data_IF_949628870731
#
_entry.id   IF_949628870731
#
_cell.length_a   1.000
_cell.length_b   1.000
_cell.length_c   1.000
_cell.angle_alpha   90.00
_cell.angle_beta   90.00
_cell.angle_gamma   90.00
#
_symmetry.space_group_name_H-M   'P 1'
#
loop_
_entity.id
_entity.type
_entity.pdbx_description
1 polymer ?
#
# COMPACT_ATOMS: atom_id res chain seq x y z
N UNK A 1 -1.44 -12.94 22.91
CA UNK A 1 -1.07 -14.14 22.48
C UNK A 1 -0.72 -13.50 21.25
N UNK A 2 0.38 -14.34 20.37
CA UNK A 2 0.61 -13.98 19.24
C UNK A 2 -0.61 -14.44 18.20
N UNK A 3 -1.30 -14.12 17.12
CA UNK A 3 -2.63 -14.46 16.70
C UNK A 3 -2.07 -15.18 15.44
N UNK A 4 -0.41 -14.58 14.34
CA UNK A 4 -0.22 -15.01 13.21
C UNK A 4 1.42 -15.31 12.99
N UNK A 5 1.68 -16.46 12.91
CA UNK A 5 2.98 -17.06 12.11
C UNK A 5 3.47 -15.93 11.00
N UNK A 6 4.57 -14.92 11.24
CA UNK A 6 5.09 -14.18 10.36
C UNK A 6 6.21 -14.90 9.52
N UNK A 7 6.93 -16.02 9.99
CA UNK A 7 7.80 -16.78 9.57
C UNK A 7 7.79 -17.02 7.84
N UNK A 8 8.40 -16.58 6.87
CA UNK A 8 7.88 -16.51 5.36
C UNK A 8 7.00 -15.63 4.22
N UNK A 9 6.87 -14.53 5.16
CA UNK A 9 6.26 -13.41 4.55
C UNK A 9 7.24 -12.35 3.96
N UNK A 10 6.71 -12.20 2.88
CA UNK A 10 7.33 -11.95 1.70
C UNK A 10 7.17 -10.42 1.56
N UNK A 11 5.34 -9.99 1.85
CA UNK A 11 4.99 -8.71 2.01
C UNK A 11 4.18 -8.75 3.11
N UNK A 12 4.14 -7.14 3.77
CA UNK A 12 3.25 -6.66 4.29
C UNK A 12 2.72 -5.66 3.77
N UNK A 13 1.53 -5.70 3.53
CA UNK A 13 0.39 -4.78 3.04
C UNK A 13 -0.27 -4.11 3.86
N UNK A 14 0.41 -2.48 3.99
CA UNK A 14 -0.75 -1.81 4.99
C UNK A 14 -1.64 -0.73 3.99
N UNK A 15 -2.64 -0.29 4.78
CA UNK A 15 -4.05 -0.12 4.34
C UNK A 15 -4.95 0.80 4.82
N UNK A 16 -4.82 1.56 4.18
CA UNK A 16 -4.89 3.26 5.31
C UNK A 16 -6.24 3.36 5.56
N UNK A 17 -6.84 2.79 6.67
CA UNK A 17 -8.16 3.21 7.24
C UNK A 17 -8.42 4.65 7.96
N UNK A 18 -7.46 5.00 7.53
CA UNK A 18 -7.94 6.69 8.19
C UNK A 18 -9.34 7.71 7.77
N UNK A 19 -9.96 8.51 8.24
CA UNK A 19 -10.98 9.76 7.80
C UNK A 19 -11.45 9.63 5.91
N UNK A 20 -9.90 9.95 5.66
CA UNK A 20 -10.09 10.32 4.07
C UNK A 20 -10.21 9.39 3.35
N UNK A 21 -9.66 8.19 3.41
CA UNK A 21 -9.65 7.07 2.87
C UNK A 21 -10.45 5.93 2.93
N UNK A 22 -11.24 6.15 4.28
CA UNK A 22 -12.70 5.20 4.34
C UNK A 22 -13.81 5.98 3.47
N UNK A 23 -13.74 7.66 3.38
CA UNK A 23 -14.32 8.24 2.30
C UNK A 23 -14.58 7.76 1.03
N UNK A 24 -13.03 7.44 0.60
CA UNK A 24 -12.81 7.16 -0.97
C UNK A 24 -12.73 5.69 -1.11
N UNK A 25 -13.20 4.57 -0.25
CA UNK A 25 -13.87 3.24 -0.57
C UNK A 25 -12.71 2.26 0.36
N UNK A 26 -12.11 2.87 1.18
CA UNK A 26 -10.80 2.17 2.26
C UNK A 26 -11.76 0.55 3.06
N UNK A 27 -12.82 0.72 3.14
CA UNK A 27 -12.88 -0.36 3.60
C UNK A 27 -13.23 -1.89 2.27
N UNK A 28 -13.49 -1.15 1.16
CA UNK A 28 -13.90 -1.65 0.15
C UNK A 28 -12.42 -2.46 -0.58
N UNK A 29 -11.53 -1.73 -0.54
CA UNK A 29 -10.10 -2.07 -0.67
C UNK A 29 -9.65 -2.83 0.24
N UNK A 30 -10.12 -2.85 1.56
CA UNK A 30 -9.16 -3.66 2.55
C UNK A 30 -9.70 -5.26 2.02
N UNK A 31 -11.30 -5.01 1.72
CA UNK A 31 -11.84 -6.02 1.82
C UNK A 31 -11.56 -6.69 0.23
N UNK A 32 -11.36 -6.20 -0.63
CA UNK A 32 -11.10 -6.72 -2.04
C UNK A 32 -9.24 -7.20 -1.87
N UNK A 33 -8.14 -6.76 -1.30
CA UNK A 33 -7.58 -7.39 -0.86
C UNK A 33 -7.32 -8.44 -0.25
N UNK A 34 -7.87 -8.74 0.79
CA UNK A 34 -7.68 -9.84 1.95
C UNK A 34 -8.73 -11.08 1.18
N UNK A 35 -9.36 -10.80 0.58
CA UNK A 35 -10.19 -11.85 -0.12
C UNK A 35 -9.35 -12.44 -1.53
N UNK A 36 -8.68 -11.28 -1.64
CA UNK A 36 -7.47 -11.96 -3.64
C UNK A 36 -6.69 -12.75 -2.64
N UNK A 37 -6.17 -12.27 -1.67
CA UNK A 37 -5.04 -13.01 -0.74
C UNK A 37 -5.67 -14.43 -0.92
N UNK A 38 -6.44 -14.33 0.38
CA UNK A 38 -7.27 -15.94 0.23
C UNK A 38 -7.58 -16.87 -1.28
N UNK A 39 -8.29 -16.28 -1.86
CA UNK A 39 -8.29 -16.92 -3.38
C UNK A 39 -7.39 -17.27 -3.98
N UNK A 40 -5.94 -16.52 -4.07
CA UNK A 40 -4.84 -16.84 -3.95
C UNK A 40 -3.62 -17.73 -3.30
N UNK A 41 -4.53 -18.30 -2.16
CA UNK A 41 -4.00 -18.93 -1.32
C UNK A 41 -1.94 -18.59 -0.92
N UNK A 42 -2.12 -17.15 -0.30
CA UNK A 42 -1.34 -16.34 -0.29
C UNK A 42 -0.66 -15.70 1.34
N UNK A 43 -1.73 -16.40 2.36
CA UNK A 43 -1.67 -15.62 3.47
C UNK A 43 -0.48 -16.16 4.49
N UNK A 44 0.29 -17.17 4.12
CA UNK A 44 1.56 -17.90 4.20
C UNK A 44 2.79 -16.54 4.33
N UNK A 45 2.62 -15.79 2.41
CA UNK A 45 3.54 -14.96 2.07
C UNK A 45 3.06 -13.33 2.25
N UNK A 46 1.59 -13.23 2.52
CA UNK A 46 1.19 -11.75 2.55
C UNK A 46 0.51 -11.44 3.93
N UNK A 47 0.87 -10.53 4.73
CA UNK A 47 0.40 -10.27 5.86
C UNK A 47 -0.39 -8.91 5.56
N UNK A 48 -1.52 -8.72 6.13
CA UNK A 48 -2.43 -6.93 6.01
C UNK A 48 -2.37 -6.33 7.46
N UNK A 49 -2.15 -5.26 7.32
CA UNK A 49 -1.85 -4.05 8.19
C UNK A 49 -3.00 -2.90 8.33
N UNK A 50 -4.50 -2.67 8.82
CA UNK A 50 -4.81 -1.75 8.95
C UNK A 50 -4.32 -0.85 9.49
N UNK A 51 -4.29 0.69 8.81
CA UNK A 51 -3.05 1.87 9.65
C UNK A 51 -4.40 3.01 9.56
N UNK A 52 -4.15 3.84 10.37
CA UNK A 52 -4.49 5.63 10.48
C UNK A 52 -4.00 6.03 9.32
N UNK A 53 -4.36 7.17 9.52
CA UNK A 53 -3.41 8.25 8.30
C UNK A 53 -1.91 8.60 8.38
N UNK A 54 -1.87 8.30 6.99
CA UNK A 54 -0.03 7.60 6.60
C UNK A 54 0.09 9.67 6.70
N UNK A 55 -0.27 10.27 6.51
CA UNK A 55 0.03 11.79 6.15
C UNK A 55 -0.50 12.02 4.56
N UNK A 56 -0.73 11.63 3.34
CA UNK A 56 -1.14 11.29 2.46
C UNK A 56 -2.77 11.36 1.72
N UNK A 57 -3.26 12.32 2.34
CA UNK A 57 -5.05 12.49 2.32
C UNK A 57 -5.26 12.54 1.38
N UNK A 58 -4.40 13.10 0.34
CA UNK A 58 -4.92 13.88 -0.89
C UNK A 58 -4.47 12.57 -1.97
N UNK A 59 -3.80 11.79 -1.64
CA UNK A 59 -3.56 10.50 -2.71
C UNK A 59 -4.58 9.28 -1.79
N UNK A 60 -5.58 9.66 -0.98
CA UNK A 60 -6.17 8.59 -1.01
C UNK A 60 -7.72 7.96 -1.88
N UNK A 61 -7.44 6.32 -1.80
CA UNK A 61 -7.29 5.92 -0.65
C UNK A 61 -5.42 5.42 -1.17
N UNK A 62 -5.11 5.27 0.27
CA UNK A 62 -3.62 4.77 0.23
C UNK A 62 -3.66 3.29 0.36
N UNK A 63 -2.26 2.77 -0.23
CA UNK A 63 -2.13 1.46 0.11
C UNK A 63 -0.51 1.71 -0.12
N UNK A 64 0.49 0.71 0.92
CA UNK A 64 1.82 0.82 0.79
C UNK A 64 2.10 -0.73 1.38
N UNK A 65 2.77 -1.12 0.19
CA UNK A 65 3.72 -3.11 0.23
C UNK A 65 5.12 -2.77 0.88
N UNK A 66 5.75 -3.27 1.96
CA UNK A 66 6.98 -3.43 2.45
C UNK A 66 7.23 -4.94 1.77
N UNK A 67 8.28 -5.22 1.65
CA UNK A 67 9.72 -4.22 1.89
C UNK A 67 10.13 -3.33 0.91
N UNK A 68 9.05 -3.61 -0.40
CA UNK A 68 9.77 -2.77 -1.38
C UNK A 68 9.59 -1.18 -1.20
N UNK A 69 8.44 -0.91 -0.03
CA UNK A 69 8.33 0.39 0.27
C UNK A 69 7.77 1.34 -1.24
N UNK A 70 6.75 0.22 -1.64
CA UNK A 70 5.94 0.82 -2.60
C UNK A 70 4.72 1.65 -2.27
N UNK A 71 4.16 2.69 -2.37
CA UNK A 71 3.09 3.21 -1.66
C UNK A 71 2.04 3.40 -3.20
N UNK A 72 0.51 3.41 -3.04
CA UNK A 72 -0.17 3.54 -4.21
C UNK A 72 -1.15 4.35 -3.98
N UNK A 73 -1.58 5.30 -4.42
CA UNK A 73 -2.64 6.25 -4.49
C UNK A 73 -3.65 5.41 -5.20
N UNK A 74 -4.98 6.48 -5.21
CA UNK A 74 -6.65 6.18 -5.42
C UNK A 74 -6.68 4.35 -5.91
N UNK A 75 -6.36 4.09 -4.74
CA UNK A 75 -6.85 2.72 -4.71
C UNK A 75 -8.68 2.49 -4.81
N UNK A 76 -8.98 1.47 -5.15
CA UNK A 76 -9.98 0.99 -5.43
C UNK A 76 -10.17 -1.10 -5.15
N UNK A 77 -11.49 -1.11 -5.16
CA UNK A 77 -11.47 -2.79 -5.00
C UNK A 77 -11.07 -3.09 -5.85
N UNK A 78 -10.89 -3.27 -7.06
CA UNK A 78 -10.57 -3.65 -8.32
C UNK A 78 -8.98 -3.23 -8.54
N UNK A 79 -8.33 -2.07 -8.55
CA UNK A 79 -7.01 -1.93 -8.40
C UNK A 79 -6.52 -2.83 -6.65
N UNK A 80 -7.41 -3.18 -5.91
CA UNK A 80 -7.18 -3.39 -4.43
C UNK A 80 -6.64 -5.03 -5.01
N UNK A 81 -7.71 -5.98 -6.18
CA UNK A 81 -7.24 -7.36 -6.45
C UNK A 81 -5.93 -7.09 -7.74
N UNK A 82 -5.84 -6.28 -8.02
CA UNK A 82 -5.00 -5.83 -9.33
C UNK A 82 -3.48 -6.10 -8.28
N UNK A 83 -3.63 -5.54 -7.31
CA UNK A 83 -2.49 -5.50 -6.66
C UNK A 83 -1.76 -6.60 -5.99
N UNK A 84 -3.03 -7.51 -5.38
CA UNK A 84 -2.21 -9.12 -5.08
C UNK A 84 -2.34 -10.09 -6.50
N UNK A 85 -2.48 -9.81 -7.27
CA UNK A 85 -2.48 -10.72 -8.58
C UNK A 85 -0.86 -10.33 -9.21
N UNK A 86 -0.61 -9.00 -9.14
CA UNK A 86 0.00 -8.55 -10.28
C UNK A 86 1.78 -8.32 -9.55
N UNK A 87 1.22 -6.90 -8.24
CA UNK A 87 2.33 -6.90 -7.64
C UNK A 87 2.86 -8.51 -6.23
N UNK A 88 1.79 -8.69 -5.64
CA UNK A 88 1.90 -9.29 -4.60
C UNK A 88 2.63 -11.34 -5.23
N UNK A 89 1.30 -11.70 -6.16
CA UNK A 89 1.72 -12.98 -6.69
C UNK A 89 3.23 -12.90 -7.86
N UNK A 90 2.96 -11.85 -8.85
CA UNK A 90 3.76 -11.88 -10.05
C UNK A 90 5.02 -11.08 -9.96
N UNK A 91 5.00 -9.96 -8.93
CA UNK A 91 6.46 -9.34 -9.12
C UNK A 91 5.89 -7.62 -9.87
N UNK A 92 5.10 -7.36 -10.99
CA UNK A 92 5.18 -6.68 -11.35
C UNK A 92 4.14 -5.18 -10.90
N UNK A 93 4.67 -4.48 -10.59
CA UNK A 93 3.87 -2.96 -9.65
C UNK A 93 3.05 -2.26 -10.84
N UNK A 94 1.88 -1.90 -10.48
CA UNK A 94 0.98 -0.96 -10.70
C UNK A 94 1.97 0.54 -11.08
N UNK A 95 2.42 0.74 -11.66
CA UNK A 95 3.21 2.00 -12.42
C UNK A 95 2.26 3.17 -12.02
N UNK A 96 1.19 2.77 -13.18
CA UNK A 96 -0.30 4.14 -13.14
C UNK A 96 -0.28 4.85 -11.67
N UNK A 97 -0.59 4.05 -10.92
CA UNK A 97 -1.19 4.73 -9.51
C UNK A 97 -0.04 4.14 -8.35
N UNK A 98 0.98 3.86 -8.73
CA UNK A 98 2.54 4.32 -8.05
C UNK A 98 2.93 5.44 -7.51
N UNK A 99 2.78 6.11 -6.08
CA UNK A 99 3.28 7.34 -6.29
C UNK A 99 4.76 8.03 -5.77
N UNK A 100 5.19 6.89 -4.79
CA UNK A 100 6.81 6.29 -4.53
C UNK A 100 7.08 5.05 -4.07
N UNK A 101 8.57 4.93 -4.06
CA UNK A 101 9.06 3.65 -4.05
C UNK A 101 10.33 3.95 -3.05
N UNK A 102 10.95 2.76 -2.57
CA UNK A 102 12.11 2.71 -1.59
C UNK A 102 13.30 2.29 -2.78
N UNK A 103 14.13 3.13 -2.96
CA UNK A 103 15.85 2.82 -3.31
C UNK A 103 17.02 2.40 -2.11
N UNK A 104 17.48 1.54 -2.39
CA UNK A 104 18.41 1.41 -1.21
C UNK A 104 19.73 2.74 -1.37
N UNK A 105 19.97 3.30 -2.41
CA UNK A 105 20.66 4.14 -2.51
C UNK A 105 19.97 5.88 -1.97
N UNK A 106 18.91 5.98 -2.24
CA UNK A 106 18.40 7.52 -2.62
C UNK A 106 17.52 7.54 -1.11
N UNK A 107 16.89 6.32 -0.59
CA UNK A 107 15.72 6.26 -0.03
C UNK A 107 14.63 6.28 -1.03
N UNK A 108 12.93 6.85 -0.22
CA UNK A 108 12.16 6.34 -0.46
C UNK A 108 12.15 7.99 -1.75
N UNK A 109 11.91 7.43 -2.99
CA UNK A 109 11.65 8.48 -4.34
C UNK A 109 10.59 8.27 -4.88
N UNK A 110 10.04 9.38 -5.41
CA UNK A 110 8.74 9.39 -6.46
C UNK A 110 8.92 8.50 -7.52
N UNK A 111 7.99 8.24 -7.97
CA UNK A 111 7.60 7.76 -9.17
C UNK A 111 7.69 8.67 -10.59
N UNK A 112 8.25 8.70 -11.33
CA UNK A 112 8.76 9.80 -12.46
C UNK A 112 7.02 9.56 -12.75
N UNK A 113 5.94 8.87 -13.19
CA UNK A 113 4.75 9.09 -13.55
C UNK A 113 3.93 9.61 -12.70
N UNK A 114 4.59 9.69 -11.25
CA UNK A 114 3.51 10.38 -10.61
C UNK A 114 3.22 11.83 -10.49
N UNK A 115 1.76 12.03 -10.53
CA UNK A 115 1.43 13.03 -10.12
C UNK A 115 0.38 13.72 -9.09
N UNK A 116 1.23 13.02 -8.21
CA UNK A 116 1.10 13.34 -6.45
C UNK A 116 1.43 14.25 -5.79
N UNK A 117 0.97 14.53 -5.22
CA UNK A 117 1.65 16.17 -4.46
C UNK A 117 3.05 15.76 -3.54
N UNK A 118 4.32 16.62 -4.02
CA UNK A 118 5.01 16.19 -2.77
C UNK A 118 5.09 16.28 -1.50
N UNK A 119 4.07 17.16 -0.78
CA UNK A 119 3.97 17.32 0.37
C UNK A 119 4.98 18.76 1.13
N UNK A 120 5.07 19.04 2.56
CA UNK A 120 5.65 19.86 2.69
C UNK A 120 6.74 19.17 3.61
N UNK A 121 8.14 20.08 2.99
CA UNK A 121 9.19 19.59 4.33
C UNK A 121 9.13 20.10 5.53
N UNK A 122 9.89 18.86 6.42
CA UNK A 122 9.58 19.06 7.76
C UNK A 122 10.89 20.36 8.20
N UNK A 123 10.97 21.43 7.50
CA UNK A 123 12.35 22.03 7.92
C UNK A 123 12.30 22.53 9.19
N UNK A 124 13.38 22.45 10.35
CA UNK A 124 13.11 22.28 11.74
C UNK A 124 11.94 23.58 12.38
N UNK A 125 11.17 23.02 12.79
CA UNK A 125 10.76 24.63 13.70
C UNK A 125 11.56 24.63 14.67
N UNK A 126 12.14 25.55 14.83
CA UNK A 126 12.86 26.69 15.49
C UNK A 126 11.70 26.41 16.96
#
# INVERSE_FOLDING_TARGET
>A
MATWNLIGMKHHVLICNGGSCMRKGGEEVTTAIRSEIERLGLDSEVHTSRTRCNGRCEDACVVIVYPEGVWYKAMNAEKGRELVQKHLRDGQLLEEVMTYRYDAKNGLTMSEKSTAPIGVLKVSRK
#
